data_IF_053643878856
#
_entry.id   IF_053643878856
#
_cell.length_a   1.000
_cell.length_b   1.000
_cell.length_c   1.000
_cell.angle_alpha   90.00
_cell.angle_beta   90.00
_cell.angle_gamma   90.00
#
_symmetry.space_group_name_H-M   'P 1'
#
loop_
_entity.id
_entity.type
_entity.pdbx_description
1 polymer ?
#
# COMPACT_ATOMS: atom_id res chain seq x y z
N UNK A 1 -3.80 -9.33 -19.94
CA UNK A 1 -3.60 -8.55 -18.24
C UNK A 1 -3.40 -7.24 -18.52
N UNK A 2 -4.04 -6.61 -17.55
CA UNK A 2 -4.21 -5.11 -17.67
C UNK A 2 -2.70 -4.86 -16.85
N UNK A 3 -1.55 -4.11 -17.88
CA UNK A 3 -0.63 -3.71 -17.46
C UNK A 3 -0.72 -2.20 -16.32
N UNK A 4 -0.26 -2.05 -15.05
CA UNK A 4 -0.93 -1.25 -14.30
C UNK A 4 0.22 -0.30 -14.51
N UNK A 5 0.06 0.71 -15.06
CA UNK A 5 0.92 2.28 -15.28
C UNK A 5 2.16 1.87 -14.38
N UNK A 6 2.94 2.48 -14.18
CA UNK A 6 3.66 2.75 -13.40
C UNK A 6 3.35 4.19 -12.33
N UNK A 7 3.45 3.59 -11.15
CA UNK A 7 2.88 4.87 -10.04
C UNK A 7 4.15 5.88 -10.48
N UNK A 8 3.10 7.11 -10.78
CA UNK A 8 4.43 8.01 -11.31
C UNK A 8 4.77 9.49 -9.83
N UNK A 9 3.88 9.04 -8.74
CA UNK A 9 4.06 10.48 -7.44
C UNK A 9 3.34 9.42 -6.41
N UNK A 10 3.57 10.43 -5.26
CA UNK A 10 3.27 9.79 -4.43
C UNK A 10 1.37 10.03 -4.28
N UNK A 11 0.71 11.35 -4.76
CA UNK A 11 -0.57 11.31 -4.96
C UNK A 11 -1.24 10.15 -6.04
N UNK A 12 -0.79 9.77 -7.37
CA UNK A 12 -0.68 8.52 -7.88
C UNK A 12 -1.25 7.48 -7.21
N UNK A 13 0.03 6.92 -6.69
CA UNK A 13 -0.43 6.36 -5.47
C UNK A 13 -1.29 6.10 -4.58
N UNK A 14 -1.59 7.40 -3.89
CA UNK A 14 -2.89 7.07 -2.82
C UNK A 14 -4.26 7.14 -3.60
N UNK A 15 -3.90 7.86 -4.79
CA UNK A 15 -5.35 7.28 -5.77
C UNK A 15 -5.45 6.12 -6.26
N UNK A 16 -4.59 5.68 -5.94
CA UNK A 16 -4.99 3.72 -6.44
C UNK A 16 -4.73 3.03 -4.87
N UNK A 17 -4.77 3.63 -3.68
CA UNK A 17 -4.08 2.57 -2.79
C UNK A 17 -5.62 1.68 -1.94
N UNK A 18 -6.28 2.36 -2.00
CA UNK A 18 -7.90 1.25 -1.89
C UNK A 18 -7.70 0.01 -2.78
N UNK A 19 -7.23 0.29 -4.15
CA UNK A 19 -7.11 -0.75 -4.86
C UNK A 19 -6.00 -1.91 -4.39
N UNK A 20 -4.77 -1.35 -4.05
CA UNK A 20 -4.08 -1.86 -3.81
C UNK A 20 -3.72 -2.77 -2.31
N UNK A 21 -4.81 -1.85 -1.48
CA UNK A 21 -4.93 -2.00 -0.06
C UNK A 21 -5.25 -3.68 -0.50
N UNK A 22 -6.63 -3.46 -0.85
CA UNK A 22 -7.62 -4.71 -1.22
C UNK A 22 -6.48 -5.58 -1.94
N UNK A 23 -5.77 -6.00 -2.74
CA UNK A 23 -4.76 -6.88 -3.12
C UNK A 23 -3.69 -7.28 -2.28
N UNK A 24 -3.38 -6.77 -1.57
CA UNK A 24 -2.54 -6.91 -0.27
C UNK A 24 -3.26 -7.50 0.54
N UNK A 25 -4.44 -7.22 0.90
CA UNK A 25 -5.57 -8.30 1.71
C UNK A 25 -5.56 -9.31 1.43
N UNK A 26 -6.05 -9.43 0.12
CA UNK A 26 -6.00 -10.79 -0.49
C UNK A 26 -4.92 -11.69 -0.18
N UNK A 27 -3.51 -11.16 -0.71
CA UNK A 27 -2.41 -11.75 -0.54
C UNK A 27 -2.51 -12.44 0.41
N UNK A 28 -2.02 -11.65 1.52
CA UNK A 28 -1.98 -12.35 3.09
C UNK A 28 -2.92 -13.77 3.56
N UNK A 29 -3.78 -13.84 3.03
CA UNK A 29 -4.92 -14.50 3.21
C UNK A 29 -4.26 -16.31 2.37
N UNK A 30 -3.33 -15.69 1.28
CA UNK A 30 -3.30 -17.38 0.70
C UNK A 30 -2.27 -17.90 1.58
N UNK A 31 -2.43 -19.03 1.48
CA UNK A 31 -1.89 -20.19 2.86
C UNK A 31 0.04 -20.47 1.78
N UNK A 32 0.33 -19.62 0.85
CA UNK A 32 1.83 -19.80 0.43
C UNK A 32 2.57 -18.07 1.52
N UNK A 33 2.16 -17.69 1.78
CA UNK A 33 2.78 -16.13 2.79
C UNK A 33 2.71 -17.24 4.35
N UNK A 34 4.12 -17.06 4.74
CA UNK A 34 4.38 -17.44 5.85
C UNK A 34 3.99 -16.69 6.92
N UNK A 35 4.40 -16.76 8.48
CA UNK A 35 3.22 -15.77 9.14
C UNK A 35 4.25 -14.44 9.40
N UNK A 36 5.32 -14.66 9.40
CA UNK A 36 6.35 -13.36 9.46
C UNK A 36 6.10 -12.14 7.81
N UNK A 37 6.15 -12.70 7.02
CA UNK A 37 5.76 -11.69 5.79
C UNK A 37 4.39 -11.51 5.66
N UNK A 38 3.33 -12.40 6.25
CA UNK A 38 1.95 -11.95 6.75
C UNK A 38 2.27 -10.48 7.45
N UNK A 39 3.10 -10.56 8.90
CA UNK A 39 3.20 -9.39 10.20
C UNK A 39 3.90 -8.40 9.33
N UNK A 40 4.87 -8.61 8.70
CA UNK A 40 5.38 -7.42 7.64
C UNK A 40 4.39 -6.47 6.58
N UNK A 41 3.36 -7.09 6.02
CA UNK A 41 2.59 -6.60 5.29
C UNK A 41 1.38 -5.81 6.16
N UNK A 42 1.04 -6.87 6.70
CA UNK A 42 0.01 -6.26 8.22
C UNK A 42 0.62 -4.54 8.66
N UNK A 43 1.93 -4.79 9.22
CA UNK A 43 2.73 -3.03 9.00
C UNK A 43 2.92 -2.71 8.69
N UNK A 44 2.91 -2.77 7.23
CA UNK A 44 2.72 -1.73 5.68
C UNK A 44 1.38 -1.36 6.00
N UNK A 45 0.68 -2.01 5.66
CA UNK A 45 -0.83 -2.03 5.92
C UNK A 45 -1.18 -0.82 7.17
N UNK A 46 -0.91 -0.85 8.34
CA UNK A 46 -1.31 -0.09 9.24
C UNK A 46 -0.71 1.16 9.14
N UNK A 47 1.05 1.32 8.47
CA UNK A 47 1.37 2.53 8.26
C UNK A 47 0.91 3.28 7.35
N UNK A 48 0.50 2.76 5.84
CA UNK A 48 -0.13 3.15 4.98
C UNK A 48 -1.43 3.98 5.08
N UNK A 49 -2.15 3.08 5.81
CA UNK A 49 -3.30 3.25 6.09
C UNK A 49 -3.35 4.88 7.01
N UNK A 50 -2.29 5.33 7.65
CA UNK A 50 -2.67 6.16 8.30
C UNK A 50 -1.71 7.36 7.74
N UNK A 51 -1.09 7.82 6.34
CA UNK A 51 -0.08 8.70 5.80
C UNK A 51 -1.18 8.56 5.06
N UNK A 52 -2.06 10.34 4.42
CA UNK A 52 -2.23 10.93 3.20
C UNK A 52 -1.67 11.91 2.35
N UNK A 53 -2.20 12.11 1.74
CA UNK A 53 -1.49 13.26 0.66
C UNK A 53 -1.41 14.27 1.21
N UNK A 54 -1.86 14.61 2.71
CA UNK A 54 -1.67 15.54 3.28
C UNK A 54 -0.29 15.68 3.93
N UNK A 55 -0.23 14.97 4.42
CA UNK A 55 1.08 14.05 5.51
C UNK A 55 2.29 14.73 4.36
N UNK A 56 2.09 14.47 3.39
CA UNK A 56 3.05 14.54 2.46
C UNK A 56 4.05 16.04 2.06
N UNK A 57 2.61 16.80 2.08
CA UNK A 57 2.88 18.54 2.37
C UNK A 57 3.15 19.13 3.31
N UNK A 58 4.07 18.38 4.30
CA UNK A 58 4.61 18.81 5.49
C UNK A 58 6.16 18.66 5.82
N UNK A 59 6.65 18.51 4.83
CA UNK A 59 8.29 18.46 4.89
C UNK A 59 8.14 19.73 4.37
N UNK A 60 9.21 20.66 5.00
CA UNK A 60 10.05 21.85 5.09
C UNK A 60 11.13 21.91 4.37
N UNK A 61 11.63 22.41 3.07
CA UNK A 61 13.02 21.63 2.30
C UNK A 61 13.71 22.21 3.66
#
# INVERSE_FOLDING_TARGET
>A
MPQQEPVRDLVDFFDHWQSERNRIVRLIEKPVITPNEKKTLELMLFVLDRVGPDDLKSEPN
#
